data_IF_804140552999
#
_entry.id   IF_804140552999
#
_cell.length_a   1.000
_cell.length_b   1.000
_cell.length_c   1.000
_cell.angle_alpha   90.00
_cell.angle_beta   90.00
_cell.angle_gamma   90.00
#
_symmetry.space_group_name_H-M   'P 1'
#
loop_
_entity.id
_entity.type
_entity.pdbx_description
1 polymer ?
#
# COMPACT_ATOMS: atom_id res chain seq x y z
N UNK A 1 -14.66 -25.39 5.98
CA UNK A 1 -14.08 -23.96 5.73
C UNK A 1 -13.75 -24.05 4.47
N UNK A 2 -14.52 -23.33 3.90
CA UNK A 2 -13.58 -22.53 2.82
C UNK A 2 -12.20 -22.08 2.44
N UNK A 3 -11.22 -22.25 2.47
CA UNK A 3 -9.98 -21.60 2.33
C UNK A 3 -9.85 -20.50 1.54
N UNK A 4 -10.31 -19.64 1.81
CA UNK A 4 -10.11 -18.48 1.01
C UNK A 4 -8.36 -18.21 0.73
N UNK A 5 -8.18 -18.67 -0.36
CA UNK A 5 -6.43 -18.53 -0.48
C UNK A 5 -5.73 -17.25 -0.02
N UNK A 6 -6.73 -15.82 -0.66
CA UNK A 6 -6.04 -14.68 -0.52
C UNK A 6 -7.07 -13.83 0.81
N UNK A 7 -6.78 -13.01 1.43
CA UNK A 7 -7.45 -12.28 2.56
C UNK A 7 -8.27 -11.01 1.47
N UNK A 8 -8.95 -10.33 2.36
CA UNK A 8 -9.74 -9.49 1.89
C UNK A 8 -9.00 -8.20 1.49
N UNK A 9 -8.09 -7.73 2.06
CA UNK A 9 -7.39 -6.63 1.93
C UNK A 9 -6.04 -7.13 0.89
N UNK A 10 -5.74 -8.40 0.80
CA UNK A 10 -5.14 -8.09 -0.37
C UNK A 10 -5.76 -8.24 -1.61
N UNK A 11 -7.07 -8.65 -1.99
CA UNK A 11 -7.65 -8.95 -2.93
C UNK A 11 -8.23 -7.22 -3.13
N UNK A 12 -8.28 -6.19 -1.99
CA UNK A 12 -8.79 -4.66 -2.08
C UNK A 12 -7.37 -3.76 -2.42
N UNK A 13 -6.30 -3.99 -2.05
CA UNK A 13 -4.93 -3.40 -2.82
C UNK A 13 -4.82 -4.00 -4.48
N UNK A 14 -4.90 -5.31 -4.55
CA UNK A 14 -5.15 -5.59 -5.98
C UNK A 14 -6.12 -4.65 -6.80
N UNK A 15 -7.52 -5.05 -6.57
CA UNK A 15 -8.71 -4.11 -6.94
C UNK A 15 -8.06 -2.26 -7.09
N UNK A 16 -7.60 -2.17 -6.24
CA UNK A 16 -7.57 -0.53 -6.43
C UNK A 16 -6.39 -0.06 -7.30
N UNK A 17 -5.00 -0.68 -7.02
CA UNK A 17 -3.78 -0.62 -8.68
C UNK A 17 -4.52 -1.03 -9.70
N UNK A 18 -5.61 -1.97 -10.12
CA UNK A 18 -6.31 -2.48 -10.92
C UNK A 18 -7.55 -0.90 -11.63
N UNK A 19 -8.26 -0.85 -10.79
CA UNK A 19 -8.84 0.73 -11.01
C UNK A 19 -7.94 1.62 -11.30
N UNK A 20 -6.98 2.21 -10.84
CA UNK A 20 -6.18 2.75 -11.40
C UNK A 20 -5.58 3.05 -12.53
N UNK A 21 -5.08 1.68 -12.70
CA UNK A 21 -4.97 1.22 -13.90
C UNK A 21 -5.93 1.40 -15.03
N UNK A 22 -6.97 0.67 -15.05
CA UNK A 22 -8.46 1.44 -15.68
C UNK A 22 -8.39 2.60 -16.04
N UNK A 23 -8.30 3.59 -15.05
CA UNK A 23 -8.76 5.16 -15.18
C UNK A 23 -7.57 5.82 -15.92
N UNK A 24 -6.49 5.48 -16.44
CA UNK A 24 -5.39 5.90 -16.98
C UNK A 24 -5.66 5.20 -18.25
N UNK A 25 -6.10 4.40 -18.69
CA UNK A 25 -6.70 3.44 -20.37
C UNK A 25 -5.82 2.01 -20.10
N UNK A 26 -5.36 1.67 -18.90
CA UNK A 26 -4.64 0.56 -19.73
C UNK A 26 -5.45 -0.42 -19.36
N UNK A 27 -6.07 -1.16 -20.32
CA UNK A 27 -7.75 -1.77 -20.37
C UNK A 27 -7.21 -3.41 -20.50
N UNK A 28 -5.90 -3.68 -21.44
CA UNK A 28 -5.28 -5.15 -20.78
C UNK A 28 -4.48 -5.45 -19.99
N UNK A 29 -4.82 -6.55 -19.39
CA UNK A 29 -4.09 -7.54 -18.30
C UNK A 29 -3.71 -8.91 -19.29
N UNK A 30 -2.83 -9.17 -19.04
CA UNK A 30 -2.42 -11.07 -18.76
C UNK A 30 -3.46 -11.76 -18.27
N UNK A 31 -3.59 -13.01 -18.86
CA UNK A 31 -4.72 -13.48 -17.82
C UNK A 31 -4.04 -13.79 -16.75
N UNK A 32 -3.05 -14.19 -15.91
CA UNK A 32 -2.20 -14.38 -14.92
C UNK A 32 -2.36 -13.40 -14.36
N UNK A 33 -2.23 -11.82 -14.73
CA UNK A 33 -1.76 -10.62 -13.77
C UNK A 33 -2.54 -10.59 -12.49
N UNK A 34 -3.78 -10.96 -12.34
CA UNK A 34 -3.94 -10.87 -11.15
C UNK A 34 -3.86 -12.12 -10.19
N UNK A 35 -3.79 -13.33 -10.66
CA UNK A 35 -2.72 -14.24 -9.97
C UNK A 35 -1.39 -13.75 -8.79
N UNK A 36 -0.94 -12.90 -10.04
CA UNK A 36 0.48 -12.53 -9.40
C UNK A 36 0.65 -11.27 -8.67
N UNK A 37 -0.40 -10.29 -8.96
CA UNK A 37 -0.80 -9.64 -7.97
C UNK A 37 -1.26 -9.79 -6.84
N UNK A 38 -2.28 -10.95 -6.40
CA UNK A 38 -2.59 -11.31 -5.08
C UNK A 38 -1.36 -11.92 -4.77
N UNK A 39 -0.48 -12.78 -4.99
CA UNK A 39 0.59 -13.63 -4.30
C UNK A 39 1.64 -12.36 -4.32
N UNK A 40 1.68 -11.39 -4.66
CA UNK A 40 2.67 -9.67 -4.60
C UNK A 40 2.09 -9.25 -3.15
N UNK A 41 0.87 -8.92 -3.31
CA UNK A 41 0.18 -8.46 -2.26
C UNK A 41 0.00 -8.99 -1.03
N UNK A 42 0.21 -10.81 -1.05
CA UNK A 42 0.41 -11.15 0.52
C UNK A 42 1.77 -11.20 0.58
N UNK A 43 2.88 -10.76 0.17
CA UNK A 43 4.09 -10.86 0.49
C UNK A 43 4.50 -9.37 1.24
N UNK A 44 3.67 -8.33 0.89
CA UNK A 44 3.45 -6.79 0.81
C UNK A 44 3.07 -6.72 2.08
N UNK A 45 1.72 -7.55 2.59
CA UNK A 45 1.29 -7.38 4.07
C UNK A 45 1.78 -8.77 5.02
N UNK A 46 2.28 -9.16 4.50
CA UNK A 46 2.68 -10.64 5.39
C UNK A 46 3.70 -9.91 6.30
N UNK A 47 3.91 -9.33 7.70
CA UNK A 47 4.62 -9.15 8.34
C UNK A 47 4.13 -7.95 9.58
N UNK A 48 4.83 -8.52 10.60
CA UNK A 48 4.28 -7.15 12.12
C UNK A 48 4.60 -6.10 12.15
N UNK A 49 5.70 -5.44 11.16
CA UNK A 49 5.69 -4.03 10.50
C UNK A 49 5.74 -4.13 9.01
N UNK A 50 4.71 -4.89 8.33
CA UNK A 50 4.29 -4.38 7.16
C UNK A 50 3.87 -3.45 6.74
N UNK A 51 3.18 -2.41 5.85
CA UNK A 51 2.53 -1.75 6.09
C UNK A 51 1.21 -1.72 5.92
N UNK A 52 0.17 -0.98 6.70
CA UNK A 52 -0.88 -0.95 5.94
C UNK A 52 -1.57 -0.45 4.81
N UNK A 53 -2.84 -1.32 4.36
CA UNK A 53 -3.43 -1.60 3.14
C UNK A 53 -3.14 0.16 2.36
N UNK A 54 -4.27 1.19 3.94
CA UNK A 54 -4.05 2.53 3.29
C UNK A 54 -2.71 3.18 2.77
N UNK A 55 -1.54 2.48 3.67
CA UNK A 55 -0.37 3.00 3.38
C UNK A 55 0.54 2.68 1.77
N UNK A 56 -0.07 1.80 1.44
CA UNK A 56 0.09 0.54 0.08
C UNK A 56 -0.27 1.71 -0.89
N UNK A 57 -1.82 1.68 -0.62
CA UNK A 57 -2.75 2.51 -1.49
C UNK A 57 -1.99 4.23 -2.10
N UNK A 58 -1.84 4.84 -0.58
CA UNK A 58 -0.79 6.01 -0.89
C UNK A 58 -0.04 5.55 -1.71
N UNK A 59 1.35 4.38 -1.34
CA UNK A 59 2.21 4.71 -2.12
C UNK A 59 2.10 4.65 -3.66
N UNK A 60 1.28 3.79 -3.97
CA UNK A 60 0.34 3.92 -5.49
C UNK A 60 -0.33 4.74 -5.79
N UNK A 61 -0.80 5.96 -5.30
CA UNK A 61 -1.24 7.51 -5.88
C UNK A 61 -0.13 8.10 -6.02
N UNK A 62 1.16 8.09 -5.12
CA UNK A 62 2.20 8.73 -5.29
C UNK A 62 2.81 8.84 -6.73
N UNK A 63 2.95 7.04 -7.04
CA UNK A 63 3.91 6.69 -8.07
C UNK A 63 2.89 7.11 -9.46
N UNK A 64 1.69 6.84 -9.00
CA UNK A 64 1.02 7.56 -10.39
C UNK A 64 0.31 9.00 -10.83
N UNK A 65 0.74 10.09 -9.46
CA UNK A 65 1.11 10.64 -9.95
C UNK A 65 2.14 11.55 -10.50
N UNK A 66 3.41 10.78 -10.42
CA UNK A 66 4.70 11.65 -11.09
C UNK A 66 4.15 10.89 -12.28
N UNK A 67 4.55 12.02 -13.42
CA UNK A 67 4.27 11.26 -15.06
C UNK A 67 5.97 10.48 -14.86
N UNK A 68 6.90 9.95 -14.67
CA UNK A 68 7.46 9.23 -14.82
C UNK A 68 7.79 8.35 -14.08
N UNK A 69 7.26 8.00 -12.99
CA UNK A 69 7.13 7.17 -12.25
C UNK A 69 5.59 6.08 -12.79
N UNK A 70 4.97 7.06 -13.05
CA UNK A 70 3.08 6.65 -13.61
C UNK A 70 3.82 5.41 -14.63
N UNK A 71 4.26 5.63 -15.45
CA UNK A 71 4.80 5.13 -16.96
C UNK A 71 5.74 3.22 -16.42
N UNK A 72 6.06 3.43 -14.87
CA UNK A 72 7.02 2.60 -14.64
C UNK A 72 6.26 1.68 -13.62
N UNK A 73 4.99 1.69 -13.50
CA UNK A 73 3.93 0.96 -12.18
C UNK A 73 2.80 0.48 -13.38
N UNK A 74 3.29 -0.88 -13.49
CA UNK A 74 2.11 -1.54 -13.84
C UNK A 74 1.79 -3.24 -13.17
N UNK A 75 2.54 -3.47 -12.44
CA UNK A 75 2.30 -4.47 -11.08
C UNK A 75 2.88 -3.53 -9.64
N UNK A 76 2.42 -4.56 -8.86
CA UNK A 76 2.40 -4.52 -7.48
C UNK A 76 4.12 -4.65 -6.64
N UNK A 77 4.82 -5.63 -7.71
CA UNK A 77 6.15 -5.38 -7.26
C UNK A 77 7.03 -4.45 -7.40
N UNK A 78 6.49 -3.43 -8.61
CA UNK A 78 7.81 -2.55 -8.96
C UNK A 78 6.81 -1.00 -7.94
N UNK A 79 5.75 -1.17 -7.41
CA UNK A 79 5.54 -0.32 -6.24
C UNK A 79 6.05 -0.67 -5.50
N UNK A 80 6.94 -1.86 -5.24
CA UNK A 80 7.18 -2.45 -3.72
C UNK A 80 9.03 -1.71 -4.10
N UNK A 81 9.58 -1.83 -5.50
CA UNK A 81 10.45 -1.56 -5.57
C UNK A 81 10.58 0.33 -5.30
N UNK A 82 9.79 0.59 -5.93
CA UNK A 82 9.34 2.81 -5.52
C UNK A 82 9.03 2.54 -3.92
N UNK A 83 8.60 1.87 -3.45
CA UNK A 83 8.51 2.12 -1.50
C UNK A 83 9.56 2.33 -1.34
N UNK A 84 10.63 2.52 -1.24
CA UNK A 84 12.04 2.77 -0.30
C UNK A 84 12.14 4.28 -1.09
N UNK A 85 12.13 4.49 -2.27
CA UNK A 85 11.92 6.02 -2.94
C UNK A 85 10.78 6.36 -1.96
N UNK A 86 9.48 6.25 -1.65
CA UNK A 86 8.48 6.81 -1.45
C UNK A 86 9.07 7.06 0.16
N UNK A 87 9.29 5.96 0.76
CA UNK A 87 9.35 6.62 2.21
C UNK A 87 10.90 7.45 2.19
N UNK A 88 11.78 7.38 1.29
CA UNK A 88 12.92 8.19 1.68
C UNK A 88 12.87 9.95 1.23
N UNK A 89 11.81 10.33 0.25
CA UNK A 89 10.92 11.11 -0.17
C UNK A 89 10.13 11.31 1.08
N UNK A 90 9.41 10.69 0.90
CA UNK A 90 8.45 10.42 2.64
C UNK A 90 9.19 11.40 3.49
N UNK A 91 10.24 11.26 3.75
CA UNK A 91 11.15 12.31 4.77
C UNK A 91 10.90 13.82 4.87
N UNK A 92 10.14 13.87 3.55
CA UNK A 92 9.04 15.45 3.41
C UNK A 92 8.19 14.82 3.72
N UNK A 93 7.30 14.03 3.73
CA UNK A 93 5.64 13.50 3.80
C UNK A 93 5.67 12.61 4.57
N UNK A 94 6.10 11.55 4.43
CA UNK A 94 5.72 10.59 5.57
C UNK A 94 6.90 10.83 6.50
N UNK A 95 7.60 12.14 7.12
CA UNK A 95 7.40 12.38 8.16
C UNK A 95 6.02 12.97 8.68
N UNK A 96 5.02 12.85 8.54
CA UNK A 96 3.83 12.92 8.40
C UNK A 96 2.85 11.88 9.23
N UNK A 97 3.03 10.76 8.68
CA UNK A 97 2.51 9.44 8.56
C UNK A 97 3.16 9.20 10.15
N UNK A 98 4.48 9.01 10.47
CA UNK A 98 5.48 8.53 11.54
C UNK A 98 4.80 9.75 12.53
N UNK A 99 4.34 11.21 12.67
CA UNK A 99 4.39 11.58 13.41
C UNK A 99 2.58 11.52 13.91
N UNK A 100 1.60 11.11 12.90
CA UNK A 100 0.41 10.74 13.11
C UNK A 100 0.45 9.54 13.87
N UNK A 101 1.16 8.12 13.75
CA UNK A 101 1.46 7.18 14.64
C UNK A 101 1.79 7.50 15.88
N UNK A 102 3.05 8.00 16.25
CA UNK A 102 3.35 8.73 17.06
C UNK A 102 2.87 9.62 18.34
N UNK A 103 1.76 10.42 17.63
CA UNK A 103 0.87 11.13 18.52
C UNK A 103 -0.15 9.76 18.89
N UNK A 104 -0.50 9.41 18.20
CA UNK A 104 -1.72 8.07 18.22
C UNK A 104 -1.06 7.47 19.50
N UNK A 105 0.13 6.63 19.41
CA UNK A 105 0.53 5.96 20.49
C UNK A 105 0.69 7.20 22.30
N UNK A 106 1.17 7.99 21.77
CA UNK A 106 1.19 9.05 23.37
C UNK A 106 -0.74 9.46 23.51
N UNK A 107 -1.40 9.50 22.59
CA UNK A 107 -2.52 9.81 23.25
C UNK A 107 -3.10 8.52 23.81
N UNK A 108 -2.91 7.48 23.39
CA UNK A 108 -3.33 5.69 23.82
C UNK A 108 -2.39 5.57 25.18
N UNK A 109 -1.13 6.32 25.72
CA UNK A 109 -0.37 6.34 26.62
C UNK A 109 -1.18 7.36 27.71
N UNK A 110 -1.17 8.20 27.25
CA UNK A 110 -1.72 9.62 28.41
C UNK A 110 -3.06 8.71 28.69
N UNK A 111 -4.17 8.39 28.03
CA UNK A 111 -5.51 7.79 28.50
C UNK A 111 -5.40 6.98 29.60
N UNK A 112 -4.37 6.09 29.47
CA UNK A 112 -4.02 5.15 30.22
C UNK A 112 -3.76 5.34 31.48
N UNK A 113 -2.96 6.89 31.50
CA UNK A 113 -2.40 7.48 32.36
C UNK A 113 -3.20 8.27 33.61
N UNK A 114 -4.13 8.66 33.13
CA UNK A 114 -5.10 9.69 33.62
C UNK A 114 -6.37 9.05 33.75
N UNK A 115 -6.91 7.95 33.03
CA UNK A 115 -8.13 6.94 33.97
C UNK A 115 -7.38 6.68 35.30
N UNK A 116 -7.16 6.88 35.94
CA UNK A 116 -7.01 6.05 37.49
C UNK A 116 -7.43 7.46 38.33
#
# INVERSE_FOLDING_TARGET
>A
MSKNKYTDEEKALVEYLKSKLISRGIVKFPRDWHLKQLSSARYMLAGDNAPNLDEWKACIDWCLADKFWCDKVDHLAAVERLRTKYSLQGNKAGGLIKSINDEKKKSEMLDKLYMR
#
